data_IF_963809753866
#
_entry.id   IF_963809753866
#
_cell.length_a   1.000
_cell.length_b   1.000
_cell.length_c   1.000
_cell.angle_alpha   90.00
_cell.angle_beta   90.00
_cell.angle_gamma   90.00
#
_symmetry.space_group_name_H-M   'P 1'
#
loop_
_entity.id
_entity.type
_entity.pdbx_description
1 polymer ?
#
# COMPACT_ATOMS: atom_id res chain seq x y z
N UNK A 1 -13.28 -3.66 7.48
CA UNK A 1 -12.40 -2.70 6.22
C UNK A 1 -11.77 -4.48 6.01
N UNK A 2 -11.96 -4.37 4.11
CA UNK A 2 -11.52 -5.55 3.51
C UNK A 2 -10.07 -5.27 3.05
N UNK A 3 -9.15 -5.32 2.79
CA UNK A 3 -7.84 -5.41 2.49
C UNK A 3 -6.96 -6.09 2.10
N UNK A 4 -5.97 -6.49 0.47
CA UNK A 4 -5.94 -7.03 0.18
C UNK A 4 -4.29 -7.05 0.20
N UNK A 5 -3.41 -7.39 0.55
CA UNK A 5 -2.29 -7.49 1.03
C UNK A 5 -1.52 -8.25 -0.28
N UNK A 6 -0.57 -7.82 -0.91
CA UNK A 6 0.10 -8.55 -1.71
C UNK A 6 2.06 -8.28 -1.66
N UNK A 7 2.44 -8.89 -1.78
CA UNK A 7 4.05 -9.12 -1.94
C UNK A 7 4.73 -8.65 -2.86
N UNK A 8 5.40 -7.93 -3.23
CA UNK A 8 5.98 -6.66 -4.32
C UNK A 8 7.45 -7.33 -4.23
N UNK A 9 8.10 -7.51 -2.83
CA UNK A 9 9.35 -7.54 -2.94
C UNK A 9 9.63 -8.75 -1.67
N UNK A 10 11.19 -9.42 -1.30
CA UNK A 10 11.06 -10.01 -0.25
C UNK A 10 11.15 -9.07 1.44
N UNK A 11 9.98 -9.06 2.11
CA UNK A 11 9.76 -8.04 2.82
C UNK A 11 9.20 -6.78 2.75
N UNK A 12 9.13 -6.31 1.88
CA UNK A 12 7.57 -5.59 0.96
C UNK A 12 6.31 -5.55 0.43
N UNK A 13 5.33 -5.48 1.04
CA UNK A 13 4.04 -5.27 0.79
C UNK A 13 2.94 -3.68 -0.01
N UNK A 14 2.57 -4.33 -0.86
CA UNK A 14 1.02 -3.32 -1.61
C UNK A 14 -0.01 -3.92 -0.55
N UNK A 15 -0.78 -2.76 -0.41
CA UNK A 15 -1.45 -2.99 0.05
C UNK A 15 -2.81 -2.03 -0.66
N UNK A 16 -4.03 -2.80 -1.03
CA UNK A 16 -5.01 -2.59 -1.65
C UNK A 16 -6.44 -2.48 -0.69
N UNK A 17 -6.96 -1.49 -1.10
CA UNK A 17 -8.82 -1.89 -0.58
C UNK A 17 -9.59 -2.45 -1.78
N UNK A 18 -10.23 -3.33 -0.96
CA UNK A 18 -10.67 -4.25 -2.10
C UNK A 18 -12.27 -3.59 -2.39
N UNK A 19 -12.76 -2.73 -2.02
CA UNK A 19 -13.82 -1.63 -2.26
C UNK A 19 -13.82 -0.88 -2.90
N UNK A 20 -12.54 -0.08 -2.35
CA UNK A 20 -12.21 1.50 -2.90
C UNK A 20 -11.59 1.02 -4.28
N UNK A 21 -10.97 -0.02 -4.81
CA UNK A 21 -9.79 0.00 -5.81
C UNK A 21 -8.43 0.44 -5.51
N UNK A 22 -8.11 1.07 -4.10
CA UNK A 22 -7.10 2.12 -4.20
C UNK A 22 -5.91 1.17 -3.37
N UNK A 23 -5.11 2.01 -3.60
CA UNK A 23 -3.81 1.33 -3.32
C UNK A 23 -3.37 2.46 -1.84
N UNK A 24 -3.33 1.80 -0.46
CA UNK A 24 -2.20 2.50 0.71
C UNK A 24 -1.15 3.06 0.23
N UNK A 25 -1.59 4.74 0.21
CA UNK A 25 0.11 4.56 0.09
C UNK A 25 0.47 5.89 0.97
N UNK A 26 2.03 6.03 1.27
CA UNK A 26 2.54 7.32 2.13
C UNK A 26 3.84 8.20 1.39
N UNK A 27 3.64 9.36 1.12
CA UNK A 27 4.15 10.41 0.73
C UNK A 27 5.35 10.71 1.99
N UNK A 28 6.33 11.09 1.00
CA UNK A 28 7.43 12.01 1.77
C UNK A 28 7.34 12.26 3.55
N UNK A 29 5.95 13.33 3.45
CA UNK A 29 6.01 13.80 4.74
C UNK A 29 5.16 12.91 6.19
N UNK A 30 5.02 11.40 5.49
CA UNK A 30 4.62 10.80 6.67
C UNK A 30 3.25 10.75 6.62
N UNK A 31 2.43 10.90 5.49
CA UNK A 31 0.50 11.02 5.10
C UNK A 31 0.55 10.21 4.92
N UNK A 32 -0.42 9.25 4.94
CA UNK A 32 -1.35 8.32 4.61
C UNK A 32 -2.14 9.03 3.26
N UNK A 33 -2.42 8.52 1.90
CA UNK A 33 -3.56 8.74 1.35
C UNK A 33 -3.72 7.44 0.43
N UNK A 34 -4.84 7.22 -0.30
CA UNK A 34 -5.64 6.28 -1.05
C UNK A 34 -4.91 6.75 -2.10
N UNK A 35 -4.31 6.38 -3.36
CA UNK A 35 -3.71 6.36 -4.46
C UNK A 35 -4.47 5.24 -5.42
N UNK A 36 -5.08 6.23 -6.68
CA UNK A 36 -5.53 5.08 -7.67
C UNK A 36 -4.94 4.29 -8.50
N UNK A 37 -2.96 4.70 -8.52
CA UNK A 37 -2.18 3.81 -9.39
C UNK A 37 -1.52 3.45 -8.54
N UNK A 38 -0.76 2.25 -8.94
CA UNK A 38 0.33 1.57 -7.96
C UNK A 38 1.49 3.02 -7.74
N UNK A 39 2.21 2.90 -7.19
CA UNK A 39 3.62 3.69 -7.25
C UNK A 39 4.90 3.52 -6.07
N UNK A 40 5.77 4.08 -5.82
CA UNK A 40 6.87 3.82 -4.90
C UNK A 40 6.30 4.02 -3.70
N UNK A 41 5.40 5.00 -3.37
CA UNK A 41 4.54 5.10 -1.97
C UNK A 41 3.94 4.54 -1.57
N UNK A 42 3.48 3.43 -2.42
CA UNK A 42 2.55 1.89 -1.93
C UNK A 42 3.27 1.08 -1.67
N UNK A 43 4.39 1.08 -1.23
CA UNK A 43 5.84 -0.44 -0.74
C UNK A 43 6.01 0.00 0.61
N UNK A 44 5.60 -0.91 1.32
CA UNK A 44 5.77 -0.98 2.59
C UNK A 44 6.42 -1.94 3.00
N UNK A 45 7.19 -1.70 4.34
CA UNK A 45 8.43 -2.82 4.55
C UNK A 45 7.41 -3.41 5.77
N UNK A 46 7.20 -4.74 5.43
CA UNK A 46 6.34 -5.70 6.45
C UNK A 46 7.70 -6.44 7.65
N UNK A 47 7.14 -6.45 8.81
CA UNK A 47 7.67 -6.56 10.04
C UNK A 47 6.63 -7.30 10.98
N UNK A 48 7.13 -8.55 11.06
CA UNK A 48 6.62 -9.39 12.87
C UNK A 48 6.62 -8.85 13.90
#
# INVERSE_FOLDING_TARGET
SILEITAVEVGIVAIKGLFSGRYLAMNKRGRLYASENYNAECEFVERL
#
